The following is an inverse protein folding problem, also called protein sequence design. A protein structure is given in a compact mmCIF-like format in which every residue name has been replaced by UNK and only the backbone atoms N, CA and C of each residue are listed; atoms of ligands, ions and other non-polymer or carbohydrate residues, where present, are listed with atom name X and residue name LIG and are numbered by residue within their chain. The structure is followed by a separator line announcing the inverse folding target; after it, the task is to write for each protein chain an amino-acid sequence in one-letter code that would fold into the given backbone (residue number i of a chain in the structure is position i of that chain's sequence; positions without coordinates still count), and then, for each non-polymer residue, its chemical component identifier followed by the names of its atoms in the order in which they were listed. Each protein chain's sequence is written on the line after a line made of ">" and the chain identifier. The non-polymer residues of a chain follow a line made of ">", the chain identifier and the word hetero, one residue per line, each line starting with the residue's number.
data_IF_892466590626
#
_entry.id   IF_892466590626
#
_cell.length_a   1.000
_cell.length_b   1.000
_cell.length_c   1.000
_cell.angle_alpha   90.00
_cell.angle_beta   90.00
_cell.angle_gamma   90.00
#
_symmetry.space_group_name_H-M   'P 1'
#
loop_
_entity.id
_entity.type
_entity.pdbx_description
1 polymer ?
#
# COMPACT_ATOMS: atom_id res chain seq x y z
N UNK A 1 18.87 7.56 -6.50
CA UNK A 1 17.24 7.10 -6.75
C UNK A 1 17.73 5.81 -7.55
N UNK A 2 17.02 4.71 -7.33
CA UNK A 2 16.56 3.44 -7.89
C UNK A 2 16.12 2.05 -6.78
N UNK A 3 16.60 2.65 -5.50
CA UNK A 3 16.42 1.59 -4.39
C UNK A 3 15.00 2.06 -4.05
N UNK A 4 14.47 2.55 -3.99
CA UNK A 4 12.65 2.97 -3.27
C UNK A 4 11.72 2.19 -4.72
N UNK A 5 12.12 2.07 -6.04
CA UNK A 5 11.25 1.86 -6.94
C UNK A 5 11.51 0.12 -7.24
N UNK A 6 12.30 -0.46 -6.69
CA UNK A 6 13.08 -1.71 -6.75
C UNK A 6 12.53 -2.42 -5.75
N UNK A 7 12.51 -1.69 -4.75
CA UNK A 7 11.64 -2.41 -3.28
C UNK A 7 10.33 -2.37 -3.69
N UNK A 8 9.41 -1.92 -4.09
CA UNK A 8 7.64 -1.44 -4.10
C UNK A 8 7.86 -2.71 -5.14
N UNK A 9 8.43 -3.06 -6.28
CA UNK A 9 8.12 -4.19 -7.06
C UNK A 9 8.66 -5.60 -6.52
N UNK A 10 9.74 -5.39 -5.58
CA UNK A 10 9.89 -6.80 -4.82
C UNK A 10 8.84 -7.18 -4.19
N UNK A 11 8.15 -6.05 -2.80
CA UNK A 11 6.83 -6.31 -2.41
C UNK A 11 5.96 -7.13 -2.94
N UNK A 12 5.54 -6.77 -4.70
CA UNK A 12 5.12 -7.37 -5.14
C UNK A 12 5.13 -8.60 -5.90
N UNK A 13 6.31 -8.95 -5.80
CA UNK A 13 6.65 -10.24 -6.01
C UNK A 13 5.90 -11.18 -4.66
N UNK A 14 5.77 -10.87 -3.53
CA UNK A 14 5.39 -11.52 -2.57
C UNK A 14 4.10 -12.12 -2.57
N UNK A 15 3.24 -10.92 -2.78
CA UNK A 15 1.54 -10.99 -3.09
C UNK A 15 1.33 -12.26 -4.46
N UNK A 16 2.52 -11.56 -5.59
CA UNK A 16 1.92 -12.12 -6.78
C UNK A 16 1.83 -13.72 -7.01
N UNK A 17 1.16 -14.22 -6.57
CA UNK A 17 1.43 -15.87 -6.07
C UNK A 17 0.27 -16.23 -7.33
N UNK A 18 -0.90 -15.35 -7.75
CA UNK A 18 -1.99 -15.68 -8.29
C UNK A 18 -2.48 -14.70 -9.59
N UNK A 19 -2.33 -13.48 -9.72
CA UNK A 19 -2.65 -12.67 -10.05
C UNK A 19 -1.75 -12.07 -11.07
N UNK A 20 -1.53 -12.41 -12.81
CA UNK A 20 -0.51 -11.74 -13.07
C UNK A 20 -0.76 -10.06 -13.81
N UNK A 21 -0.78 -9.61 -12.91
CA UNK A 21 -1.06 -7.88 -13.09
C UNK A 21 0.61 -7.39 -13.67
N UNK A 22 0.01 -7.07 -14.69
CA UNK A 22 1.08 -6.00 -15.56
C UNK A 22 1.70 -4.73 -14.64
N UNK A 23 2.73 -4.97 -14.54
CA UNK A 23 3.27 -3.46 -14.17
C UNK A 23 3.46 -2.54 -14.40
N UNK A 24 2.60 -2.36 -15.90
CA UNK A 24 2.42 -0.82 -17.04
C UNK A 24 0.82 -0.70 -16.36
N UNK A 25 0.07 -1.53 -15.56
CA UNK A 25 -1.46 -1.31 -15.33
C UNK A 25 -1.51 -0.44 -14.36
N UNK A 26 -0.63 -0.37 -13.18
CA UNK A 26 -0.34 0.22 -12.13
C UNK A 26 -0.04 1.46 -12.36
N UNK A 27 -1.20 2.43 -12.43
CA UNK A 27 -0.68 3.97 -12.39
C UNK A 27 -1.22 4.42 -10.89
N UNK A 28 -1.04 6.04 -10.70
CA UNK A 28 -1.21 6.47 -9.32
C UNK A 28 -2.94 7.01 -9.23
N UNK A 29 -3.58 6.74 -10.34
CA UNK A 29 -5.28 6.94 -10.53
C UNK A 29 -6.35 5.36 -10.43
N UNK A 30 -4.76 4.28 -10.64
CA UNK A 30 -5.58 2.88 -11.09
C UNK A 30 -6.33 2.82 -9.59
N UNK A 31 -8.00 2.52 -9.87
CA UNK A 31 -8.61 1.71 -8.69
C UNK A 31 -8.23 0.27 -8.57
N UNK A 32 -7.63 0.20 -7.56
CA UNK A 32 -7.58 -1.37 -7.10
C UNK A 32 -8.31 -2.29 -7.20
N UNK A 33 -9.68 -1.91 -6.86
CA UNK A 33 -10.85 -3.46 -7.25
C UNK A 33 -11.39 -2.99 -8.38
N UNK A 34 -11.55 -2.18 -9.45
CA UNK A 34 -11.80 -1.87 -11.02
C UNK A 34 -10.57 -2.33 -11.91
N UNK A 35 -9.15 -1.70 -11.49
CA UNK A 35 -8.25 -2.02 -13.00
C UNK A 35 -7.53 -2.70 -12.27
N UNK A 36 -7.18 -2.45 -11.13
CA UNK A 36 -6.01 -4.16 -11.04
C UNK A 36 -6.82 -5.07 -10.52
N UNK A 37 -8.00 -4.85 -10.31
CA UNK A 37 -9.03 -6.67 -10.04
C UNK A 37 -8.25 -6.91 -8.59
N UNK A 38 -7.83 -6.26 -7.83
CA UNK A 38 -7.29 -6.87 -6.40
C UNK A 38 -8.23 -7.02 -5.30
N UNK A 39 -8.30 -8.54 -4.87
CA UNK A 39 -9.52 -9.00 -4.49
C UNK A 39 -9.46 -8.29 -2.94
N UNK A 40 -10.22 -8.82 -1.77
CA UNK A 40 -10.50 -8.49 -0.21
C UNK A 40 -9.03 -8.68 0.30
N UNK A 41 -8.66 -9.62 -0.12
CA UNK A 41 -7.36 -10.77 0.63
C UNK A 41 -6.09 -9.67 -0.04
N UNK A 42 -5.95 -9.91 -1.32
CA UNK A 42 -4.96 -8.69 -1.84
C UNK A 42 -4.87 -7.37 -1.28
N UNK A 43 -6.11 -6.97 -0.40
CA UNK A 43 -6.25 -5.34 -0.38
C UNK A 43 -5.61 -5.84 0.94
N UNK A 44 -5.69 -6.57 1.93
CA UNK A 44 -5.46 -6.56 3.53
C UNK A 44 -3.74 -6.86 3.42
N UNK A 45 -3.47 -7.68 2.37
CA UNK A 45 -1.51 -7.97 1.67
C UNK A 45 -1.32 -6.31 1.50
N UNK A 46 -1.94 -5.42 0.60
CA UNK A 46 -1.70 -4.31 0.26
C UNK A 46 -0.81 -3.13 1.68
N UNK A 47 -2.47 -2.93 1.87
CA UNK A 47 -2.60 -2.31 3.03
C UNK A 47 -1.25 -2.94 3.96
N UNK A 48 -1.15 -3.95 4.83
CA UNK A 48 -0.62 -4.32 6.04
C UNK A 48 1.31 -3.99 5.20
N UNK A 49 1.63 -3.91 4.00
CA UNK A 49 2.81 -3.75 3.73
C UNK A 49 3.46 -2.00 3.22
N UNK A 50 2.18 -1.58 3.50
CA UNK A 50 2.47 -0.14 3.45
C UNK A 50 2.36 0.11 5.02
N UNK A 51 1.96 -0.26 5.77
CA UNK A 51 1.79 0.16 7.37
C UNK A 51 3.36 -0.67 7.98
N UNK A 52 3.85 -1.47 7.34
CA UNK A 52 4.93 -1.79 7.91
C UNK A 52 6.08 -0.97 7.16
N UNK A 53 6.13 -0.96 5.33
CA UNK A 53 6.96 -0.16 4.79
C UNK A 53 6.93 1.45 5.44
N UNK A 54 6.34 1.92 5.84
CA UNK A 54 6.12 3.36 6.70
C UNK A 54 5.93 3.31 7.82
N UNK A 55 5.88 2.21 8.68
CA UNK A 55 5.99 2.42 9.99
C UNK A 55 4.49 2.77 10.46
N UNK A 56 2.96 2.96 9.84
CA UNK A 56 1.58 3.81 9.93
C UNK A 56 1.39 2.87 10.46
N UNK A 57 0.35 2.84 11.17
CA UNK A 57 -1.20 2.01 10.92
C UNK A 57 -2.53 2.48 10.54
N UNK A 58 -2.65 2.37 9.10
CA UNK A 58 -3.98 2.66 8.79
C UNK A 58 -5.28 1.86 9.67
N UNK A 59 -6.10 2.48 10.04
CA UNK A 59 -7.44 2.35 10.47
C UNK A 59 -8.34 1.34 9.19
N UNK A 60 -8.93 0.24 9.60
CA UNK A 60 -9.86 -0.09 8.08
C UNK A 60 -11.09 0.48 7.85
N UNK A 61 -11.19 1.30 8.57
CA UNK A 61 -12.62 2.36 8.12
C UNK A 61 -11.99 3.27 7.01
N UNK A 62 -10.53 3.68 7.35
CA UNK A 62 -9.76 4.66 5.83
C UNK A 62 -9.32 3.77 4.83
N UNK A 63 -8.56 2.39 5.35
CA UNK A 63 -8.23 1.85 4.35
C UNK A 63 -9.18 1.22 3.33
N UNK A 64 -10.71 0.93 3.44
CA UNK A 64 -11.73 0.90 2.72
C UNK A 64 -11.95 2.15 1.55
N UNK A 65 -11.58 3.31 2.54
CA UNK A 65 -11.39 4.77 1.39
C UNK A 65 -10.34 4.91 0.36
N UNK A 66 -9.18 4.38 0.37
CA UNK A 66 -7.59 4.29 -0.13
C UNK A 66 -8.09 3.26 -1.44
N UNK A 67 -8.72 4.05 -2.30
CA UNK A 67 -9.15 3.49 -3.47
C UNK A 67 -7.99 2.79 -4.92
N UNK A 68 -6.89 4.03 -4.64
CA UNK A 68 -5.96 4.25 -5.88
C UNK A 68 -4.46 4.36 -4.80
N UNK A 69 -3.33 4.41 -5.36
CA UNK A 69 -1.45 4.91 -5.16
C UNK A 69 -1.68 6.08 -4.47
N UNK A 70 -2.41 7.05 -5.37
CA UNK A 70 -2.32 8.38 -4.79
C UNK A 70 -2.87 9.26 -3.49
N UNK A 71 -4.37 7.96 -3.32
CA UNK A 71 -4.94 8.90 -2.13
C UNK A 71 -4.03 7.59 -1.02
N UNK A 72 -3.53 6.81 -1.28
CA UNK A 72 -2.21 5.71 -0.01
C UNK A 72 -1.09 6.55 -0.09
N UNK A 73 -0.72 7.68 -0.94
CA UNK A 73 0.36 8.69 -0.63
C UNK A 73 0.17 9.69 -0.71
N UNK A 74 -0.86 10.46 -0.40
CA UNK A 74 -1.75 11.23 -0.03
C UNK A 74 -1.87 11.32 1.66
N UNK A 75 -2.51 9.95 2.37
CA UNK A 75 -2.46 9.67 3.22
C UNK A 75 -1.11 9.58 4.27
N UNK A 76 -0.43 8.48 3.55
CA UNK A 76 0.97 8.77 4.38
C UNK A 76 1.51 10.07 4.97
N UNK A 77 1.38 11.31 3.37
CA UNK A 77 2.03 12.77 3.67
C UNK A 77 1.33 13.46 4.77
N UNK A 78 -0.03 13.19 5.08
CA UNK A 78 -0.36 13.96 5.68
C UNK A 78 -0.71 12.71 7.57
N UNK A 79 -0.41 11.84 6.82
CA UNK A 79 -0.25 10.62 8.49
C UNK A 79 1.62 10.83 9.02
N UNK A 80 2.39 11.18 8.24
CA UNK A 80 3.72 11.57 8.81
C UNK A 80 4.06 12.55 9.27
N UNK A 81 3.20 13.52 9.95
CA UNK A 81 2.93 14.51 10.76
C UNK A 81 1.97 14.35 12.06
N UNK A 82 2.06 12.63 12.27
CA UNK A 82 0.88 12.37 13.09
C UNK A 82 1.34 11.14 14.05
N UNK A 83 2.02 10.54 13.14
CA UNK A 83 3.02 9.50 13.46
C UNK A 83 4.44 8.94 14.42
N UNK A 84 4.36 9.63 15.52
CA UNK A 84 5.53 9.91 16.86
C UNK A 84 4.53 9.02 18.04
N UNK A 85 4.46 8.08 18.20
CA UNK A 85 3.53 7.93 19.72
C UNK A 85 3.86 6.41 19.61
N UNK A 86 4.49 5.69 20.17
CA UNK A 86 4.22 4.03 21.06
C UNK A 86 4.62 3.11 20.07
N UNK A 87 5.50 1.88 20.69
CA UNK A 87 6.15 1.37 21.57
C UNK A 87 7.27 0.94 21.12
N UNK A 88 8.63 1.70 22.02
CA UNK A 88 9.93 0.80 21.69
C UNK A 88 9.61 0.56 23.24
N UNK A 89 9.12 -0.94 24.12
CA UNK A 89 9.02 -1.41 25.05
C UNK A 89 7.88 -2.63 25.34
N UNK A 90 8.40 -3.57 25.03
CA UNK A 90 8.87 -4.83 25.52
C UNK A 90 9.50 -5.64 25.42
#
# INVERSE_FOLDING_TARGET
>A
GTTALAKAEEAHHRTARSQEISNSVVTETADFRKDLSLDSLDRVELVMALEEEFAIEIPEEEADKLTCCADVAKYIALSGDKGKTTEDSL
#
